data_IF_588118864456
#
_entry.id   IF_588118864456
#
_cell.length_a   1.000
_cell.length_b   1.000
_cell.length_c   1.000
_cell.angle_alpha   90.00
_cell.angle_beta   90.00
_cell.angle_gamma   90.00
#
_symmetry.space_group_name_H-M   'P 1'
#
loop_
_entity.id
_entity.type
_entity.pdbx_description
1 polymer ?
#
# COMPACT_ATOMS: atom_id res chain seq x y z
N UNK A 1 -10.75 23.56 -34.37
CA UNK A 1 -10.54 23.24 -33.10
C UNK A 1 -10.97 23.98 -32.32
N UNK A 2 -11.47 24.09 -31.23
CA UNK A 2 -11.43 25.12 -29.74
C UNK A 2 -9.99 24.69 -29.23
N UNK A 3 -8.82 25.57 -28.80
CA UNK A 3 -7.81 25.19 -27.66
C UNK A 3 -8.53 24.53 -26.53
N UNK A 4 -8.19 23.54 -26.45
CA UNK A 4 -8.37 23.25 -25.21
C UNK A 4 -7.97 24.24 -24.37
N UNK A 5 -8.92 25.00 -23.41
CA UNK A 5 -8.59 25.70 -21.92
C UNK A 5 -7.49 24.57 -21.21
N UNK A 6 -6.32 25.63 -20.80
CA UNK A 6 -5.19 24.72 -20.14
C UNK A 6 -5.62 25.06 -19.14
N UNK A 7 -6.46 24.15 -18.09
CA UNK A 7 -6.87 24.08 -16.80
C UNK A 7 -5.45 24.35 -15.64
N UNK A 8 -5.62 25.85 -15.05
CA UNK A 8 -4.61 26.27 -14.46
C UNK A 8 -4.72 24.77 -12.62
N UNK A 9 -3.27 24.35 -13.01
CA UNK A 9 -2.80 23.30 -12.11
C UNK A 9 -3.51 24.00 -10.67
N UNK A 10 -4.28 22.46 -10.05
CA UNK A 10 -4.03 22.71 -8.63
C UNK A 10 -3.18 22.25 -7.50
N UNK A 11 -3.18 23.01 -7.08
CA UNK A 11 -2.40 22.97 -5.70
C UNK A 11 -2.61 21.68 -4.93
N UNK A 12 -1.57 21.41 -3.66
CA UNK A 12 -2.24 20.37 -2.73
C UNK A 12 -3.18 21.00 -2.07
N UNK A 13 -4.18 20.61 -1.52
CA UNK A 13 -5.26 21.44 -0.68
C UNK A 13 -5.46 19.67 0.35
N UNK A 14 -5.36 20.50 1.48
CA UNK A 14 -5.79 18.96 2.57
C UNK A 14 -7.52 18.67 2.37
N UNK A 15 -7.52 17.60 1.95
CA UNK A 15 -9.28 17.47 2.02
C UNK A 15 -9.56 16.01 3.06
N UNK A 16 -9.15 16.10 4.22
CA UNK A 16 -9.07 15.05 5.19
C UNK A 16 -8.21 15.25 6.17
N UNK A 17 -8.44 15.20 7.43
CA UNK A 17 -7.62 15.23 8.76
C UNK A 17 -8.56 14.34 9.70
N UNK A 18 -7.51 13.62 10.34
CA UNK A 18 -8.45 12.72 11.63
C UNK A 18 -8.93 13.51 12.43
N UNK A 19 -9.74 12.55 13.53
CA UNK A 19 -10.36 13.66 14.77
C UNK A 19 -11.39 14.25 14.34
N UNK A 20 -12.00 14.69 13.38
CA UNK A 20 -13.36 14.97 12.71
C UNK A 20 -14.11 13.98 13.08
N UNK A 21 -16.13 14.66 12.78
CA UNK A 21 -16.75 14.01 12.78
C UNK A 21 -16.99 13.84 11.36
N UNK A 22 -17.81 12.33 11.17
CA UNK A 22 -18.96 12.36 10.04
C UNK A 22 -20.49 13.08 10.45
N UNK A 23 -20.98 13.54 8.71
CA UNK A 23 -22.34 13.68 9.44
C UNK A 23 -23.54 12.80 10.31
N UNK A 24 -22.88 11.48 10.44
CA UNK A 24 -23.73 10.65 11.46
C UNK A 24 -22.60 10.92 12.93
N UNK A 25 -22.40 11.96 13.28
CA UNK A 25 -21.66 12.43 14.04
C UNK A 25 -20.49 11.03 14.37
N UNK A 26 -20.30 10.19 13.39
CA UNK A 26 -19.05 9.31 13.93
C UNK A 26 -17.84 9.67 13.61
N UNK A 27 -16.75 9.60 14.64
CA UNK A 27 -15.88 10.09 14.72
C UNK A 27 -14.69 9.59 13.86
N UNK A 28 -14.28 10.00 12.67
CA UNK A 28 -13.05 9.65 11.76
C UNK A 28 -11.83 10.10 12.59
N UNK A 29 -11.12 8.78 12.95
CA UNK A 29 -10.12 8.81 13.45
C UNK A 29 -8.97 8.44 13.12
N UNK A 30 -7.62 7.76 13.90
CA UNK A 30 -7.02 7.16 13.34
C UNK A 30 -5.47 8.32 13.21
N UNK A 31 -4.33 7.61 13.71
CA UNK A 31 -3.02 8.14 12.96
C UNK A 31 -2.12 7.68 11.78
N UNK A 32 -2.76 6.97 11.18
CA UNK A 32 -2.39 6.66 9.67
C UNK A 32 -3.39 6.30 8.88
N UNK A 33 -2.89 7.44 7.38
CA UNK A 33 -3.66 6.63 6.37
C UNK A 33 -2.78 5.88 5.60
N UNK A 34 -2.87 4.27 5.56
CA UNK A 34 -2.18 3.21 5.32
C UNK A 34 -2.50 2.72 3.29
N UNK A 35 -3.58 3.10 3.35
CA UNK A 35 -4.02 2.49 1.85
C UNK A 35 -5.02 3.63 1.21
N UNK A 36 -4.86 4.13 -0.04
CA UNK A 36 -6.02 4.75 -0.13
C UNK A 36 -6.43 4.08 -1.72
N UNK A 37 -7.36 3.70 -1.73
CA UNK A 37 -8.29 2.69 -2.57
C UNK A 37 -9.05 3.02 -3.70
N UNK A 38 -9.38 3.09 -4.71
CA UNK A 38 -10.49 3.21 -5.43
C UNK A 38 -11.06 2.03 -5.43
N UNK A 39 -12.22 2.57 -5.51
CA UNK A 39 -13.31 0.96 -5.99
C UNK A 39 -14.86 2.05 -6.24
N UNK A 40 -15.44 0.85 -7.31
CA UNK A 40 -16.46 1.43 -7.92
C UNK A 40 -16.44 2.93 -7.83
N UNK A 41 -15.89 3.78 -8.21
CA UNK A 41 -15.92 5.66 -8.57
C UNK A 41 -15.80 6.03 -7.42
N UNK A 42 -15.25 5.49 -5.91
CA UNK A 42 -15.64 5.91 -4.58
C UNK A 42 -13.80 5.81 -4.59
N UNK A 43 -13.58 6.63 -3.08
CA UNK A 43 -12.44 6.99 -2.85
C UNK A 43 -12.37 6.32 -1.57
N UNK A 44 -11.62 5.09 -1.06
CA UNK A 44 -11.90 4.76 -0.03
C UNK A 44 -10.42 4.80 1.16
N UNK A 45 -10.37 5.12 2.41
CA UNK A 45 -9.16 4.88 3.07
C UNK A 45 -8.89 4.13 4.23
N UNK A 46 -7.98 3.43 4.38
CA UNK A 46 -7.43 2.23 5.75
C UNK A 46 -6.85 3.31 6.58
N UNK A 47 -7.75 3.84 7.90
CA UNK A 47 -7.13 4.40 8.83
C UNK A 47 -6.57 3.51 9.73
N UNK A 48 -5.18 3.20 10.67
CA UNK A 48 -4.44 2.76 11.68
C UNK A 48 -4.77 3.54 12.90
N UNK A 49 -4.89 2.85 13.99
CA UNK A 49 -5.07 3.45 15.81
C UNK A 49 -3.76 3.13 16.00
N UNK A 50 -2.38 2.37 15.38
CA UNK A 50 -1.24 2.34 15.88
C UNK A 50 -0.86 3.35 16.60
N UNK A 51 -0.17 3.35 18.18
CA UNK A 51 0.09 4.08 18.64
C UNK A 51 -0.69 5.25 18.96
N UNK A 52 -1.97 5.07 18.57
CA UNK A 52 -3.01 6.00 19.06
C UNK A 52 -2.97 5.94 20.93
N UNK A 53 -3.20 7.45 21.38
CA UNK A 53 -2.92 7.91 22.66
C UNK A 53 -4.27 8.94 22.63
N UNK A 54 -5.49 7.43 23.03
CA UNK A 54 -7.07 8.79 22.69
C UNK A 54 -7.72 9.11 24.24
N UNK A 55 -8.04 9.89 24.55
CA UNK A 55 -8.50 10.70 25.92
C UNK A 55 -9.74 9.77 26.36
N UNK A 56 -10.06 9.96 27.81
CA UNK A 56 -10.85 9.53 28.40
C UNK A 56 -12.58 8.98 27.59
N UNK A 57 -12.83 10.51 26.70
CA UNK A 57 -14.23 10.65 26.47
C UNK A 57 -13.99 10.02 24.65
N UNK A 58 -12.86 9.98 24.50
CA UNK A 58 -12.81 9.03 23.13
C UNK A 58 -13.93 7.90 22.68
N UNK A 59 -14.33 7.72 21.74
CA UNK A 59 -14.90 6.60 21.73
C UNK A 59 -14.36 5.15 21.36
N UNK A 60 -14.29 4.12 21.65
CA UNK A 60 -13.00 3.02 21.70
C UNK A 60 -13.09 2.36 20.43
N UNK A 61 -12.68 2.85 19.38
CA UNK A 61 -12.89 2.51 17.80
C UNK A 61 -11.64 1.72 18.02
N UNK A 62 -11.06 0.94 16.95
CA UNK A 62 -9.94 0.72 16.47
C UNK A 62 -9.54 0.81 15.37
N UNK A 63 -9.05 0.48 14.08
CA UNK A 63 -8.39 1.06 12.56
C UNK A 63 -10.36 1.50 11.89
N UNK A 64 -10.47 2.30 11.12
CA UNK A 64 -11.45 2.83 10.41
C UNK A 64 -10.91 2.07 9.21
N UNK A 65 -12.47 1.95 7.98
CA UNK A 65 -12.27 2.67 6.72
C UNK A 65 -13.42 3.46 6.67
N UNK A 66 -12.82 4.64 6.20
CA UNK A 66 -13.40 5.64 5.69
C UNK A 66 -13.82 5.97 4.57
N UNK A 67 -14.77 6.36 3.82
CA UNK A 67 -14.73 7.37 2.30
C UNK A 67 -15.08 7.97 1.81
N UNK A 68 -14.94 8.31 0.84
CA UNK A 68 -15.00 9.70 -0.05
C UNK A 68 -15.96 9.30 -1.54
N UNK A 69 -17.17 9.50 -1.84
CA UNK A 69 -18.15 9.21 -2.25
C UNK A 69 -17.68 10.31 -3.49
N UNK A 70 -17.43 11.78 -4.15
CA UNK A 70 -16.98 12.47 -4.71
C UNK A 70 -16.10 13.39 -4.28
N UNK A 71 -15.40 14.19 -5.35
CA UNK A 71 -14.26 14.74 -5.28
C UNK A 71 -14.41 16.19 -4.21
N UNK A 72 -15.98 16.99 -4.12
CA UNK A 72 -15.81 17.92 -3.17
C UNK A 72 -16.83 17.28 -2.00
N UNK A 73 -17.07 16.18 -2.03
CA UNK A 73 -18.01 15.72 -0.77
C UNK A 73 -16.60 15.81 0.86
N UNK A 74 -17.62 15.62 1.77
CA UNK A 74 -17.26 15.03 3.57
C UNK A 74 -16.79 13.24 3.19
N UNK A 75 -16.05 13.50 3.82
CA UNK A 75 -15.43 12.01 4.08
C UNK A 75 -16.27 11.33 5.43
N UNK A 76 -16.88 10.11 5.08
CA UNK A 76 -17.47 9.38 6.24
C UNK A 76 -16.77 7.93 6.72
N UNK A 77 -17.40 7.38 7.95
CA UNK A 77 -16.86 6.05 8.00
C UNK A 77 -17.41 5.19 7.18
N UNK A 78 -17.13 4.33 6.61
CA UNK A 78 -17.97 2.99 6.10
C UNK A 78 -17.86 1.93 7.38
N UNK A 79 -16.78 1.57 8.03
CA UNK A 79 -16.48 0.64 8.84
C UNK A 79 -15.70 1.14 10.09
N UNK A 80 -15.86 0.73 11.51
CA UNK A 80 -15.43 0.28 12.70
C UNK A 80 -14.87 -0.47 13.16
N UNK A 81 -13.93 -0.84 13.52
CA UNK A 81 -13.12 -2.06 14.43
C UNK A 81 -13.32 -1.70 15.68
N UNK A 82 -13.32 -2.95 16.64
CA UNK A 82 -12.72 -2.85 17.67
C UNK A 82 -10.93 -2.86 17.59
N UNK A 83 -10.79 -2.51 19.30
CA UNK A 83 -9.75 -1.88 19.34
C UNK A 83 -7.99 -2.52 19.73
N UNK A 84 -9.02 -4.16 18.95
CA UNK A 84 -8.18 -5.16 19.31
C UNK A 84 -7.49 -5.44 17.40
N UNK A 85 -8.10 -4.58 16.79
CA UNK A 85 -8.14 -4.63 15.42
C UNK A 85 -7.43 -2.93 14.71
N UNK A 86 -6.19 -2.83 15.75
CA UNK A 86 -5.44 -1.71 15.37
C UNK A 86 -5.25 -1.35 14.19
N UNK A 87 -4.86 -2.27 13.01
CA UNK A 87 -4.45 -1.46 11.68
C UNK A 87 -5.21 -3.07 10.62
N UNK A 88 -5.73 -1.97 9.13
CA UNK A 88 -6.24 -2.85 8.16
C UNK A 88 -5.34 -2.83 7.02
N UNK A 89 -5.22 -3.62 5.88
CA UNK A 89 -4.79 -3.64 4.89
C UNK A 89 -6.46 -3.22 3.86
N UNK A 90 -6.46 -3.04 3.06
CA UNK A 90 -7.24 -2.44 2.15
C UNK A 90 -6.96 -2.72 0.79
N UNK A 91 -7.61 -3.34 -0.07
CA UNK A 91 -7.61 -3.58 -1.60
C UNK A 91 -8.83 -3.83 -2.24
N UNK A 92 -8.81 -3.08 -3.59
CA UNK A 92 -10.47 -3.36 -4.41
C UNK A 92 -9.31 -4.42 -5.25
N UNK A 93 -9.91 -5.70 -5.52
CA UNK A 93 -9.44 -6.63 -6.67
C UNK A 93 -10.70 -7.34 -7.05
N UNK A 94 -10.44 -7.64 -8.66
CA UNK A 94 -10.84 -8.32 -9.93
C UNK A 94 -10.87 -9.31 -9.72
N UNK A 95 -12.42 -10.16 -10.42
CA UNK A 95 -12.42 -11.64 -10.80
C UNK A 95 -12.60 -11.46 -12.04
N UNK A 96 -12.13 -12.27 -13.02
CA UNK A 96 -12.80 -12.01 -14.32
C UNK A 96 -13.12 -13.75 -14.93
N UNK A 97 -12.68 -14.62 -14.02
CA UNK A 97 -13.08 -16.02 -14.15
C UNK A 97 -13.62 -16.37 -12.47
N UNK A 98 -14.76 -17.61 -12.63
CA UNK A 98 -15.11 -18.29 -11.34
C UNK A 98 -14.43 -19.48 -10.57
N UNK A 99 -14.22 -20.09 -9.64
CA UNK A 99 -13.45 -20.73 -9.44
C UNK A 99 -13.33 -22.35 -9.84
N UNK A 100 -14.05 -22.40 -10.96
CA UNK A 100 -13.55 -23.36 -11.62
C UNK A 100 -13.02 -22.92 -13.30
N UNK A 101 -12.54 -21.70 -13.03
CA UNK A 101 -11.88 -21.48 -14.35
C UNK A 101 -12.74 -21.00 -15.70
N UNK A 102 -13.93 -20.82 -15.24
CA UNK A 102 -14.90 -20.24 -16.51
C UNK A 102 -15.14 -18.83 -16.64
N UNK A 103 -15.45 -17.99 -17.60
CA UNK A 103 -15.12 -16.74 -17.80
C UNK A 103 -16.36 -16.28 -17.15
N UNK A 104 -16.64 -15.14 -16.46
CA UNK A 104 -17.28 -14.59 -16.06
C UNK A 104 -18.59 -13.85 -16.93
N UNK A 105 -19.72 -13.82 -17.06
CA UNK A 105 -20.47 -12.46 -18.09
C UNK A 105 -19.60 -10.95 -17.97
N UNK A 106 -19.31 -10.91 -16.70
CA UNK A 106 -18.82 -9.36 -16.68
C UNK A 106 -17.56 -9.57 -15.23
N UNK A 107 -16.49 -8.68 -15.25
CA UNK A 107 -15.68 -8.72 -14.07
C UNK A 107 -16.71 -8.53 -13.16
N UNK A 108 -16.01 -8.82 -11.97
CA UNK A 108 -16.60 -8.54 -10.28
C UNK A 108 -15.44 -8.02 -9.80
N UNK A 109 -15.58 -7.01 -9.11
CA UNK A 109 -14.49 -6.46 -7.99
C UNK A 109 -15.32 -6.32 -6.42
N UNK A 110 -14.46 -6.55 -5.71
CA UNK A 110 -14.81 -6.79 -4.45
C UNK A 110 -13.82 -5.92 -3.71
N UNK A 111 -14.18 -5.41 -2.85
CA UNK A 111 -13.56 -4.49 -1.94
C UNK A 111 -13.03 -5.18 -0.45
N UNK A 112 -11.93 -5.45 -0.26
CA UNK A 112 -11.40 -6.23 0.78
C UNK A 112 -10.34 -5.54 2.23
N UNK A 113 -10.85 -6.19 3.09
CA UNK A 113 -10.17 -5.36 4.85
C UNK A 113 -9.33 -6.46 5.05
N UNK A 114 -8.10 -6.56 5.62
CA UNK A 114 -7.66 -7.45 6.09
C UNK A 114 -7.16 -6.91 7.93
N UNK A 115 -8.04 -6.91 8.46
CA UNK A 115 -8.06 -6.16 10.15
C UNK A 115 -6.37 -7.00 10.42
N UNK A 116 -5.68 -6.74 11.12
CA UNK A 116 -4.80 -7.05 12.14
C UNK A 116 -5.80 -7.50 13.40
N UNK A 117 -5.15 -8.59 14.14
CA UNK A 117 -6.14 -8.99 15.58
C UNK A 117 -4.95 -9.68 16.17
N UNK A 118 -5.36 -8.85 17.58
CA UNK A 118 -3.79 -8.99 18.61
C UNK A 118 -4.48 -10.24 19.51
N UNK A 119 -5.75 -10.98 19.22
CA UNK A 119 -5.55 -12.04 19.71
C UNK A 119 -5.33 -13.19 18.88
N UNK A 120 -4.62 -13.23 17.65
CA UNK A 120 -3.94 -14.03 16.66
C UNK A 120 -4.77 -14.69 15.69
N UNK A 121 -6.05 -14.23 15.21
CA UNK A 121 -7.36 -14.60 14.47
C UNK A 121 -7.08 -13.80 13.09
N UNK A 122 -7.05 -14.51 11.98
CA UNK A 122 -6.80 -13.74 10.85
C UNK A 122 -8.37 -14.06 10.18
N UNK A 123 -8.67 -12.47 9.68
CA UNK A 123 -10.31 -12.46 9.44
C UNK A 123 -9.55 -11.53 7.66
N UNK A 124 -10.95 -11.97 7.09
CA UNK A 124 -10.47 -11.04 5.84
C UNK A 124 -12.33 -10.62 5.45
N UNK A 125 -12.44 -9.38 5.59
CA UNK A 125 -13.93 -8.52 5.86
C UNK A 125 -13.80 -8.08 3.61
N UNK A 126 -15.27 -8.56 3.30
CA UNK A 126 -15.55 -8.31 1.67
C UNK A 126 -16.67 -7.40 2.19
N UNK A 127 -16.50 -6.53 1.33
CA UNK A 127 -17.94 -5.46 1.54
C UNK A 127 -18.73 -5.75 0.32
N UNK A 128 -20.07 -5.33 0.79
CA UNK A 128 -21.40 -5.71 -0.08
C UNK A 128 -21.76 -4.10 -0.75
N UNK A 129 -21.35 -3.72 -2.39
CA UNK A 129 -21.26 -2.61 -2.44
C UNK A 129 -23.03 -2.30 -2.82
N UNK A 130 -23.91 -3.29 -2.68
CA UNK A 130 -25.31 -3.35 -3.44
C UNK A 130 -25.90 -2.30 -1.59
N UNK A 131 -25.57 -3.12 -0.57
CA UNK A 131 -26.27 -2.82 0.61
C UNK A 131 -25.10 -1.69 1.63
N UNK A 132 -23.94 -1.97 1.32
CA UNK A 132 -23.13 -1.15 2.37
C UNK A 132 -22.93 -2.06 2.97
N UNK A 133 -23.20 -3.40 3.40
CA UNK A 133 -22.55 -4.24 4.71
C UNK A 133 -21.10 -4.63 4.31
N UNK A 134 -20.46 -5.25 4.83
CA UNK A 134 -19.38 -6.01 5.02
C UNK A 134 -19.34 -7.56 5.96
N UNK A 135 -18.87 -8.44 5.21
CA UNK A 135 -19.15 -9.84 5.21
C UNK A 135 -17.90 -10.64 5.93
N UNK A 136 -17.45 -10.51 7.32
CA UNK A 136 -16.55 -11.31 7.76
C UNK A 136 -16.54 -12.33 7.67
N UNK A 137 -15.45 -13.03 6.68
CA UNK A 137 -14.63 -14.29 7.13
C UNK A 137 -13.54 -14.70 7.78
N UNK A 138 -13.24 -15.50 8.41
CA UNK A 138 -12.16 -16.22 9.01
C UNK A 138 -11.44 -17.58 8.96
N UNK A 139 -10.00 -16.97 8.32
CA UNK A 139 -9.02 -18.11 7.85
C UNK A 139 -8.41 -19.12 8.57
N UNK A 140 -8.14 -18.35 10.00
CA UNK A 140 -7.49 -18.94 10.43
C UNK A 140 -6.92 -18.47 12.35
N UNK A 141 -6.54 -19.25 13.15
CA UNK A 141 -5.82 -18.31 13.97
C UNK A 141 -4.22 -19.24 14.42
N UNK A 142 -3.65 -18.62 15.15
CA UNK A 142 -2.18 -18.91 15.93
C UNK A 142 -1.91 -17.94 16.93
N UNK A 143 -0.30 -18.26 16.97
CA UNK A 143 0.24 -17.37 18.49
C UNK A 143 0.25 -16.02 18.17
N UNK A 144 -0.17 -14.99 19.01
CA UNK A 144 0.19 -13.64 18.73
C UNK A 144 -0.64 -12.99 18.28
N UNK A 145 -0.16 -12.03 17.74
CA UNK A 145 -0.36 -11.04 16.60
C UNK A 145 -0.82 -11.30 15.18
N UNK A 146 -2.15 -11.38 14.57
CA UNK A 146 -2.50 -11.68 13.36
C UNK A 146 -2.27 -10.49 12.67
N UNK A 147 -2.07 -10.59 11.27
CA UNK A 147 -1.97 -9.37 10.24
C UNK A 147 -1.77 -10.11 8.94
N UNK A 148 -2.76 -9.16 7.79
CA UNK A 148 -2.78 -9.13 6.79
C UNK A 148 -2.11 -8.15 6.17
N UNK A 149 -1.30 -8.10 5.43
CA UNK A 149 -0.64 -6.99 5.04
C UNK A 149 -0.64 -6.83 3.12
N UNK A 150 -1.28 -8.03 2.53
CA UNK A 150 -1.28 -7.52 0.88
C UNK A 150 -2.42 -8.29 0.48
N UNK A 151 -2.98 -8.05 -0.44
CA UNK A 151 -4.01 -8.95 -1.41
C UNK A 151 -3.09 -9.40 -2.78
N UNK A 152 -4.01 -10.10 -3.59
CA UNK A 152 -3.29 -10.46 -5.00
C UNK A 152 -4.35 -11.07 -5.62
N UNK A 153 -4.66 -10.58 -6.66
CA UNK A 153 -5.49 -11.76 -7.49
C UNK A 153 -4.54 -12.40 -8.36
N UNK A 154 -4.52 -13.35 -8.85
CA UNK A 154 -3.42 -14.43 -9.37
C UNK A 154 -4.10 -15.36 -10.45
N UNK A 155 -4.45 -15.48 -11.67
CA UNK A 155 -4.22 -16.59 -12.79
C UNK A 155 -3.16 -17.62 -12.74
N UNK A 156 -3.73 -18.89 -12.17
CA UNK A 156 -2.97 -20.05 -12.15
C UNK A 156 -2.77 -20.42 -13.65
N UNK A 157 -1.36 -20.43 -14.20
CA UNK A 157 -1.74 -21.10 -15.31
C UNK A 157 -1.64 -22.28 -15.85
N UNK A 158 -1.73 -23.57 -15.16
CA UNK A 158 -1.34 -24.39 -15.04
C UNK A 158 -3.05 -24.91 -15.24
N UNK A 159 -4.33 -24.26 -14.21
CA UNK A 159 -5.29 -24.26 -13.68
C UNK A 159 -6.29 -23.54 -14.73
N UNK A 160 -5.68 -21.99 -15.15
CA UNK A 160 -6.57 -21.13 -15.52
C UNK A 160 -7.12 -20.25 -14.53
N UNK A 161 -7.44 -21.35 -13.41
CA UNK A 161 -8.22 -20.15 -12.12
C UNK A 161 -7.49 -19.09 -11.99
N UNK A 162 -8.55 -17.92 -11.68
CA UNK A 162 -8.13 -16.85 -10.92
C UNK A 162 -8.30 -17.40 -9.45
N UNK A 163 -7.20 -16.98 -8.65
CA UNK A 163 -6.94 -17.08 -7.21
C UNK A 163 -6.83 -15.84 -6.60
N UNK A 164 -7.74 -15.39 -5.35
CA UNK A 164 -7.27 -14.28 -4.85
C UNK A 164 -6.08 -14.72 -3.37
N UNK A 165 -4.80 -14.31 -3.02
CA UNK A 165 -4.03 -14.16 -2.27
C UNK A 165 -3.87 -13.66 -1.03
N UNK A 166 -3.90 -14.28 0.10
CA UNK A 166 -4.44 -13.42 1.40
C UNK A 166 -3.01 -13.45 2.25
N UNK A 167 -1.68 -12.39 2.33
CA UNK A 167 -0.80 -12.80 2.74
C UNK A 167 -0.53 -12.21 4.27
N UNK A 168 -0.52 -13.27 4.78
CA UNK A 168 -1.22 -13.39 6.53
C UNK A 168 -0.09 -13.76 7.33
N UNK A 169 0.15 -13.32 8.81
CA UNK A 169 0.83 -14.36 9.77
C UNK A 169 0.07 -14.34 11.06
N UNK A 170 -0.15 -15.66 11.64
CA UNK A 170 1.21 -16.56 11.27
C UNK A 170 0.38 -17.49 10.50
N UNK A 171 -0.74 -17.31 9.98
CA UNK A 171 -1.68 -18.83 9.56
C UNK A 171 -1.00 -19.41 8.29
N UNK A 172 -0.24 -18.30 7.47
CA UNK A 172 0.64 -18.66 6.15
C UNK A 172 -0.50 -17.68 4.59
N UNK A 173 -0.06 -18.47 3.87
CA UNK A 173 -0.29 -17.67 2.47
C UNK A 173 -1.91 -18.47 2.38
N UNK A 174 -3.43 -17.66 2.46
CA UNK A 174 -4.37 -18.20 2.31
C UNK A 174 -5.03 -17.54 0.82
N UNK A 175 -5.29 -18.56 0.16
CA UNK A 175 -5.93 -18.14 -1.22
C UNK A 175 -7.25 -19.25 -1.00
N UNK A 176 -7.92 -18.38 -1.93
CA UNK A 176 -9.20 -18.41 -2.35
C UNK A 176 -10.21 -18.03 -3.53
N UNK A 177 -11.16 -18.54 -4.88
CA UNK A 177 -11.79 -18.07 -5.03
C UNK A 177 -12.66 -17.53 -5.09
N UNK A 178 -13.31 -16.56 -5.95
CA UNK A 178 -14.76 -16.03 -6.42
C UNK A 178 -15.77 -16.77 -6.50
N UNK A 179 -16.57 -17.22 -5.48
CA UNK A 179 -17.84 -17.51 -5.33
C UNK A 179 -19.20 -17.24 -4.90
N UNK A 180 -19.88 -16.61 -5.79
CA UNK A 180 -21.30 -16.05 -5.62
C UNK A 180 -21.78 -16.65 -4.72
N UNK A 181 -21.96 -17.97 -3.86
CA UNK A 181 -22.67 -18.82 -2.93
C UNK A 181 -22.09 -18.47 -1.54
N UNK A 182 -20.54 -17.98 -1.81
CA UNK A 182 -19.67 -17.95 -0.36
C UNK A 182 -19.88 -16.83 0.22
N UNK A 183 -20.13 -16.84 1.60
CA UNK A 183 -19.86 -15.94 2.16
C UNK A 183 -18.81 -14.75 2.07
N UNK A 184 -18.92 -13.60 1.50
CA UNK A 184 -18.35 -12.35 1.06
C UNK A 184 -17.57 -12.85 -0.43
N UNK A 185 -18.61 -13.98 -0.91
CA UNK A 185 -18.34 -13.91 -2.34
C UNK A 185 -17.21 -14.46 -2.31
N UNK A 186 -16.16 -15.26 -1.63
CA UNK A 186 -14.96 -15.81 -1.72
C UNK A 186 -15.10 -17.39 -0.63
N UNK A 187 -14.52 -18.36 -1.52
CA UNK A 187 -14.60 -19.92 -1.18
C UNK A 187 -13.29 -20.02 -0.97
N UNK A 188 -12.69 -19.60 0.47
CA UNK A 188 -11.25 -19.72 0.61
C UNK A 188 -10.75 -21.42 1.00
N UNK A 189 -9.70 -22.19 -0.04
CA UNK A 189 -9.16 -23.08 0.92
C UNK A 189 -8.88 -23.13 1.89
N UNK A 190 -9.11 -24.79 2.38
CA UNK A 190 -9.23 -25.13 3.91
C UNK A 190 -7.69 -24.77 4.61
N UNK A 191 -6.84 -25.13 3.61
CA UNK A 191 -5.39 -25.15 4.12
C UNK A 191 -4.71 -23.74 3.41
N UNK A 192 -3.90 -23.31 3.76
CA UNK A 192 -3.04 -22.09 3.12
C UNK A 192 -2.14 -22.50 2.25
N UNK A 193 -1.53 -21.71 1.36
CA UNK A 193 -0.75 -22.87 0.36
C UNK A 193 0.77 -22.32 0.71
N UNK A 194 1.04 -21.82 1.63
CA UNK A 194 2.53 -21.69 2.28
C UNK A 194 2.70 -21.52 3.69
N UNK A 195 3.25 -22.10 4.22
CA UNK A 195 3.43 -21.70 6.47
C UNK A 195 5.07 -21.92 6.72
N UNK A 196 5.05 -21.81 7.70
CA UNK A 196 6.71 -21.66 8.35
C UNK A 196 7.42 -20.48 8.04
N UNK A 197 7.11 -19.41 7.75
CA UNK A 197 7.38 -18.30 7.78
C UNK A 197 7.93 -17.49 8.53
N UNK A 198 9.01 -16.90 9.44
CA UNK A 198 8.48 -15.93 10.87
C UNK A 198 8.21 -14.23 10.63
N UNK A 199 7.92 -13.79 9.40
CA UNK A 199 7.55 -12.85 8.60
C UNK A 199 6.95 -12.35 8.08
N UNK A 200 6.01 -11.04 7.94
CA UNK A 200 4.64 -11.08 6.97
C UNK A 200 5.24 -11.15 5.81
N UNK A 201 4.24 -11.49 4.95
CA UNK A 201 4.12 -11.57 3.46
C UNK A 201 3.95 -9.85 3.32
N UNK A 202 5.14 -9.24 2.93
CA UNK A 202 4.92 -7.70 2.94
C UNK A 202 4.28 -6.99 1.11
N UNK A 203 3.94 -7.84 -0.05
CA UNK A 203 3.52 -7.64 -1.06
C UNK A 203 3.78 -8.50 -2.07
N UNK A 204 2.85 -8.40 -2.91
CA UNK A 204 2.46 -9.34 -4.20
C UNK A 204 2.65 -8.91 -5.29
N UNK A 205 2.81 -9.49 -6.76
CA UNK A 205 3.06 -9.28 -8.04
C UNK A 205 3.59 -10.17 -8.86
N UNK A 206 2.41 -9.76 -10.41
CA UNK A 206 2.82 -10.74 -11.09
C UNK A 206 3.65 -10.30 -12.50
N UNK A 207 4.88 -11.07 -12.36
CA UNK A 207 6.05 -10.43 -13.07
C UNK A 207 6.33 -11.51 -13.90
N UNK A 208 6.57 -11.18 -15.54
CA UNK A 208 6.34 -12.29 -16.40
C UNK A 208 5.15 -13.09 -16.64
N UNK A 209 4.31 -13.06 -15.80
CA UNK A 209 3.10 -13.88 -15.88
C UNK A 209 3.39 -15.19 -14.69
N UNK A 210 4.47 -14.34 -13.44
CA UNK A 210 4.65 -15.65 -12.11
C UNK A 210 3.91 -14.30 -11.56
N UNK A 211 3.37 -15.35 -10.08
CA UNK A 211 3.35 -14.89 -8.65
C UNK A 211 4.68 -14.77 -7.95
N UNK A 212 5.25 -13.43 -7.46
CA UNK A 212 6.22 -13.60 -6.54
C UNK A 212 5.13 -12.99 -5.01
N UNK A 213 5.91 -13.05 -4.58
CA UNK A 213 5.77 -12.52 -2.77
C UNK A 213 6.82 -12.28 -1.64
N UNK A 214 7.03 -10.90 -1.49
CA UNK A 214 8.18 -10.48 0.16
C UNK A 214 8.00 -11.41 1.12
N UNK A 215 8.90 -11.65 1.62
CA UNK A 215 8.58 -12.15 3.03
C UNK A 215 10.14 -12.04 3.56
N UNK A 216 10.16 -10.88 4.44
CA UNK A 216 12.09 -10.94 4.79
C UNK A 216 12.71 -12.10 5.69
N UNK A 217 13.63 -12.46 5.02
CA UNK A 217 14.30 -11.53 4.43
C UNK A 217 14.55 -11.90 2.47
N UNK A 218 13.30 -12.90 2.51
CA UNK A 218 13.34 -13.75 0.90
C UNK A 218 12.35 -13.00 0.28
N UNK A 219 12.89 -13.54 -1.09
CA UNK A 219 11.07 -13.69 -1.90
C UNK A 219 10.97 -15.11 -2.88
N UNK A 220 9.88 -15.11 -2.99
CA UNK A 220 8.98 -16.74 -3.14
C UNK A 220 8.32 -16.41 -4.86
N UNK A 221 8.62 -17.66 -4.99
CA UNK A 221 7.82 -17.77 -6.75
C UNK A 221 6.88 -18.37 -6.08
N UNK A 222 5.40 -18.51 -6.78
CA UNK A 222 4.82 -19.52 -6.86
C UNK A 222 4.99 -20.41 -8.60
N UNK A 223 4.66 -21.96 -7.83
CA UNK A 223 4.77 -22.75 -9.22
C UNK A 223 2.97 -23.00 -9.17
N UNK A 224 2.65 -23.07 -10.24
CA UNK A 224 1.15 -22.94 -10.65
C UNK A 224 0.84 -24.49 -10.57
N UNK A 225 -0.33 -25.24 -10.78
CA UNK A 225 -0.85 -26.37 -10.87
C UNK A 225 -1.95 -26.37 -9.92
N UNK A 226 -2.44 -27.83 -10.36
CA UNK A 226 -3.39 -28.56 -9.02
C UNK A 226 -2.93 -28.70 -7.48
N UNK A 227 -1.67 -28.61 -7.26
CA UNK A 227 -0.62 -28.98 -6.10
C UNK A 227 0.46 -27.97 -6.13
N UNK A 228 -0.58 -26.60 -6.30
CA UNK A 228 0.87 -25.45 -6.17
C UNK A 228 2.30 -25.62 -5.39
N UNK A 229 3.36 -25.12 -5.44
CA UNK A 229 4.21 -24.81 -4.26
C UNK A 229 4.69 -23.23 -4.20
N UNK A 230 5.51 -23.01 -3.29
CA UNK A 230 6.26 -21.47 -3.01
C UNK A 230 7.42 -22.12 -3.14
N UNK A 231 8.34 -21.50 -4.37
CA UNK A 231 10.32 -21.60 -4.39
C UNK A 231 10.80 -20.75 -3.48
N UNK A 232 11.58 -20.52 -2.78
CA UNK A 232 12.49 -19.46 -2.77
C UNK A 232 13.44 -18.94 -3.56
N UNK A 233 13.33 -18.05 -4.39
CA UNK A 233 13.97 -17.60 -5.61
C UNK A 233 15.26 -16.15 -5.50
N UNK A 234 15.42 -15.52 -4.16
CA UNK A 234 16.07 -14.41 -3.72
C UNK A 234 15.75 -14.29 -2.35
N UNK A 235 17.37 -13.95 -1.63
CA UNK A 235 17.68 -13.38 -0.40
C UNK A 235 17.98 -12.50 -0.46
N UNK A 236 17.98 -11.00 -0.03
CA UNK A 236 18.88 -10.07 0.29
C UNK A 236 20.19 -10.29 0.40
N UNK A 237 20.66 -9.64 0.08
CA UNK A 237 22.28 -10.24 -0.04
C UNK A 237 23.04 -9.28 1.01
N UNK A 238 22.20 -8.10 1.65
CA UNK A 238 23.04 -7.98 2.91
C UNK A 238 22.22 -7.80 4.35
N UNK A 239 22.73 -7.98 5.25
CA UNK A 239 22.75 -7.67 7.02
C UNK A 239 21.13 -6.69 6.90
N UNK A 240 20.35 -6.74 7.52
CA UNK A 240 19.40 -6.57 7.50
C UNK A 240 18.97 -5.75 9.49
N UNK A 241 19.50 -4.96 9.55
CA UNK A 241 19.08 -3.95 10.67
C UNK A 241 17.76 -4.35 11.46
N UNK A 242 17.41 -4.54 12.46
CA UNK A 242 16.09 -4.20 13.26
C UNK A 242 15.48 -2.65 13.54
N UNK A 243 14.28 -2.41 12.92
CA UNK A 243 13.10 -3.26 12.72
C UNK A 243 12.71 -3.36 11.12
N UNK A 244 13.99 -3.49 10.07
CA UNK A 244 13.44 -3.48 8.86
C UNK A 244 12.86 -4.57 8.39
N UNK A 245 11.87 -4.83 7.08
CA UNK A 245 10.79 -5.69 7.19
C UNK A 245 11.05 -6.29 5.95
N UNK A 246 12.69 -5.78 5.22
CA UNK A 246 13.42 -5.86 4.09
C UNK A 246 12.84 -5.26 2.99
N UNK A 247 12.33 -6.25 2.09
CA UNK A 247 11.69 -5.49 0.47
C UNK A 247 10.30 -4.71 0.56
N UNK A 248 10.08 -3.90 0.55
CA UNK A 248 8.88 -3.25 0.50
C UNK A 248 8.61 -2.73 -0.67
N UNK A 249 6.93 -2.58 -1.06
CA UNK A 249 6.18 -2.72 -2.18
C UNK A 249 7.01 -3.97 -3.18
N UNK A 250 5.77 -4.08 -4.28
CA UNK A 250 6.58 -4.67 -5.41
C UNK A 250 5.88 -4.47 -6.61
N UNK A 251 6.68 -4.06 -7.70
CA UNK A 251 5.64 -3.70 -8.85
C UNK A 251 6.03 -4.23 -9.85
N UNK A 252 5.64 -4.63 -10.84
CA UNK A 252 6.59 -5.40 -12.03
C UNK A 252 6.54 -4.26 -13.46
N UNK A 253 7.60 -4.00 -13.22
CA UNK A 253 8.06 -2.85 -14.46
C UNK A 253 8.55 -3.01 -15.86
N UNK A 254 8.47 -2.69 -16.93
CA UNK A 254 8.88 -2.99 -18.40
C UNK A 254 10.97 -3.04 -18.03
N UNK A 255 10.79 -4.06 -18.25
CA UNK A 255 12.95 -4.43 -18.20
C UNK A 255 13.33 -2.86 -19.24
N UNK A 256 14.31 -2.40 -18.43
CA UNK A 256 15.48 -1.54 -18.95
C UNK A 256 16.10 -1.47 -20.43
N UNK A 257 16.76 -3.17 -19.94
CA UNK A 257 16.89 -3.21 -21.60
C UNK A 257 16.07 -4.17 -22.49
N UNK A 258 14.82 -3.69 -22.76
CA UNK A 258 13.52 -4.20 -24.00
C UNK A 258 12.58 -5.14 -23.48
N UNK A 259 12.73 -6.71 -23.57
CA UNK A 259 11.28 -7.17 -23.77
C UNK A 259 11.54 -7.95 -21.88
N UNK A 260 9.85 -7.84 -21.90
CA UNK A 260 9.57 -8.35 -20.56
C UNK A 260 9.68 -7.29 -19.10
N UNK A 261 9.64 -8.08 -18.25
CA UNK A 261 9.09 -7.08 -16.98
C UNK A 261 10.23 -7.71 -16.07
N UNK A 262 10.68 -6.54 -14.86
CA UNK A 262 11.67 -6.94 -13.86
C UNK A 262 10.90 -6.54 -12.55
N UNK A 263 11.12 -7.33 -11.40
CA UNK A 263 10.71 -6.97 -9.73
C UNK A 263 10.96 -5.72 -9.07
N UNK A 264 10.80 -4.33 -9.26
CA UNK A 264 10.50 -3.30 -8.42
C UNK A 264 10.29 -2.73 -6.81
N UNK A 265 10.80 -2.99 -6.51
CA UNK A 265 10.87 -2.44 -4.94
C UNK A 265 11.89 -1.73 -3.40
N UNK A 266 11.72 -1.49 -2.78
CA UNK A 266 12.39 -0.64 -2.04
C UNK A 266 13.26 -2.02 -0.73
N UNK A 267 14.00 -1.24 -0.58
CA UNK A 267 14.49 -1.94 0.76
C UNK A 267 14.60 -0.88 1.67
N UNK A 268 13.80 -1.47 3.13
CA UNK A 268 13.81 -0.42 4.18
C UNK A 268 15.22 -0.81 4.90
N UNK A 269 15.52 0.38 5.65
CA UNK A 269 16.55 0.38 6.44
C UNK A 269 18.00 1.91 6.02
N UNK A 270 18.78 1.25 7.12
CA UNK A 270 20.44 2.21 6.93
C UNK A 270 21.06 1.80 5.78
N UNK A 271 20.28 1.16 4.53
CA UNK A 271 20.92 0.91 3.43
C UNK A 271 19.42 1.21 2.57
N UNK A 272 18.69 2.10 2.65
CA UNK A 272 17.76 2.38 1.47
C UNK A 272 17.80 2.57 0.48
N UNK A 273 17.27 2.04 -0.39
CA UNK A 273 17.55 2.12 -1.79
C UNK A 273 16.32 0.98 -2.52
N UNK A 274 16.05 1.51 -4.05
CA UNK A 274 15.38 1.19 -4.85
C UNK A 274 16.47 -0.09 -5.57
N UNK A 275 15.40 -0.92 -5.84
CA UNK A 275 16.43 -2.27 -6.94
C UNK A 275 15.10 -2.48 -7.79
N UNK A 276 15.97 -3.14 -8.65
CA UNK A 276 15.09 -4.08 -9.42
C UNK A 276 15.28 -5.63 -9.54
N UNK A 277 14.68 -6.62 -9.76
CA UNK A 277 15.27 -7.65 -9.46
C UNK A 277 14.83 -8.48 -10.68
N UNK A 278 15.38 -9.41 -11.49
CA UNK A 278 15.35 -9.68 -12.55
C UNK A 278 15.03 -11.45 -12.35
N UNK A 279 14.00 -12.02 -12.92
CA UNK A 279 13.68 -13.46 -12.86
C UNK A 279 14.14 -13.98 -14.14
N UNK A 280 14.64 -13.46 -15.37
CA UNK A 280 15.16 -13.81 -16.54
C UNK A 280 17.16 -13.56 -16.58
N UNK A 281 17.38 -13.33 -15.49
CA UNK A 281 18.85 -13.01 -15.43
C UNK A 281 18.95 -13.69 -13.96
N UNK A 282 18.49 -14.63 -13.38
CA UNK A 282 18.96 -15.75 -12.18
C UNK A 282 18.67 -14.49 -11.40
N UNK A 283 17.49 -13.68 -11.49
CA UNK A 283 16.91 -13.14 -10.30
C UNK A 283 18.21 -12.06 -9.78
N UNK A 284 18.95 -11.47 -10.58
CA UNK A 284 20.20 -10.65 -10.21
C UNK A 284 19.60 -9.42 -9.81
N UNK A 285 20.01 -8.59 -8.91
CA UNK A 285 19.65 -7.82 -8.29
C UNK A 285 20.52 -6.63 -9.05
N UNK A 286 19.32 -5.46 -9.38
CA UNK A 286 20.41 -4.31 -9.94
C UNK A 286 19.86 -2.97 -8.76
N UNK A 287 20.49 -2.32 -8.23
CA UNK A 287 20.33 -0.75 -7.24
C UNK A 287 19.74 -0.01 -8.89
N UNK A 288 18.79 0.79 -8.30
CA UNK A 288 18.56 1.85 -9.38
C UNK A 288 18.50 3.04 -8.58
N UNK A 289 18.67 3.28 -7.07
CA UNK A 289 18.91 4.38 -6.30
C UNK A 289 19.29 4.00 -5.33
N UNK A 290 20.19 4.60 -4.54
CA UNK A 290 20.94 4.81 -3.12
C UNK A 290 19.88 6.19 -2.69
N UNK A 291 18.95 5.66 -2.18
CA UNK A 291 17.76 6.72 -1.68
C UNK A 291 18.45 7.54 -0.74
N UNK A 292 19.38 6.72 0.75
CA UNK A 292 19.99 7.77 1.59
C UNK A 292 20.79 8.38 1.26
N UNK A 293 21.66 8.21 0.21
CA UNK A 293 22.68 9.07 -0.56
C UNK A 293 22.03 10.43 -1.48
N UNK A 294 21.21 9.79 -2.23
CA UNK A 294 19.84 10.94 -3.19
C UNK A 294 19.66 12.07 -2.16
N UNK A 295 19.00 11.29 -0.88
CA UNK A 295 18.25 12.47 0.26
C UNK A 295 19.87 13.25 0.32
N UNK A 296 20.55 12.90 0.73
CA UNK A 296 21.35 13.49 1.39
C UNK A 296 22.32 14.67 0.50
N UNK A 297 22.12 14.58 -0.63
CA UNK A 297 22.25 15.48 -2.21
C UNK A 297 20.93 16.18 -1.72
N UNK A 298 19.98 16.27 -1.76
CA UNK A 298 18.99 16.95 -1.62
C UNK A 298 18.40 18.04 -0.59
N UNK A 299 18.84 16.93 0.54
CA UNK A 299 18.84 17.62 1.75
C UNK A 299 19.97 18.36 2.32
N UNK A 300 21.31 18.59 2.52
CA UNK A 300 22.67 19.03 2.44
C UNK A 300 22.76 17.81 3.71
N UNK A 301 22.32 16.89 4.17
CA UNK A 301 22.92 15.81 4.97
C UNK A 301 22.25 14.55 4.92
N UNK A 302 23.09 13.83 4.83
CA UNK A 302 22.43 12.19 4.41
C UNK A 302 21.59 11.65 5.68
N UNK A 303 20.66 11.12 6.19
CA UNK A 303 19.91 10.48 6.81
C UNK A 303 20.14 8.91 6.94
N UNK A 304 19.85 8.33 7.97
CA UNK A 304 20.36 7.25 8.33
C UNK A 304 19.95 6.12 8.33
N UNK A 305 18.37 6.31 8.18
CA UNK A 305 17.04 5.24 7.85
C UNK A 305 16.42 5.71 7.19
N UNK A 306 15.95 4.78 6.08
CA UNK A 306 15.19 5.33 4.99
C UNK A 306 13.72 3.98 4.91
N UNK A 307 12.52 4.38 5.19
CA UNK A 307 11.74 3.66 4.70
C UNK A 307 10.74 4.28 2.99
N UNK A 308 10.96 3.42 2.24
CA UNK A 308 10.07 3.99 1.03
C UNK A 308 9.39 3.15 0.30
N UNK A 309 8.23 3.05 -0.78
CA UNK A 309 7.47 1.82 -1.33
C UNK A 309 6.50 1.57 0.37
N UNK A 310 5.89 2.12 1.08
CA UNK A 310 5.45 1.75 1.91
C UNK A 310 4.02 1.47 1.38
N UNK A 311 3.55 1.61 0.55
CA UNK A 311 2.42 0.86 -0.90
C UNK A 311 3.08 0.68 -1.93
N UNK A 312 3.16 -0.02 -2.84
CA UNK A 312 3.21 -0.53 -4.25
C UNK A 312 3.75 1.08 -4.58
N UNK A 313 4.73 1.31 -6.15
CA UNK A 313 4.62 2.00 -6.60
C UNK A 313 3.84 2.72 -7.78
N UNK A 314 2.71 3.54 -7.51
CA UNK A 314 1.45 4.59 -7.75
C UNK A 314 1.96 4.38 -9.58
N UNK A 315 1.17 3.59 -10.75
CA UNK A 315 1.25 4.40 -12.00
C UNK A 315 0.51 5.59 -12.06
N UNK A 316 1.57 6.66 -12.79
CA UNK A 316 0.58 7.76 -13.46
C UNK A 316 1.17 8.39 -14.65
N UNK A 317 -0.08 8.51 -15.06
CA UNK A 317 0.09 9.35 -16.78
C UNK A 317 0.48 10.83 -16.53
N UNK A 318 1.55 11.16 -16.97
CA UNK A 318 1.94 12.64 -17.06
C UNK A 318 1.61 12.88 -18.01
N UNK A 319 0.42 13.90 -17.91
CA UNK A 319 -0.47 14.50 -19.37
C UNK A 319 0.07 15.14 -19.71
N UNK A 320 1.58 15.99 -19.79
CA UNK A 320 2.02 16.79 -21.07
C UNK A 320 2.54 15.71 -21.97
N UNK A 321 3.66 14.59 -21.16
CA UNK A 321 3.88 13.66 -22.07
C UNK A 321 3.25 12.56 -22.58
N UNK A 322 2.07 12.34 -21.78
CA UNK A 322 1.48 11.44 -22.23
C UNK A 322 2.30 9.81 -21.52
N UNK A 323 3.44 9.55 -20.88
CA UNK A 323 4.13 8.75 -20.47
C UNK A 323 4.21 8.52 -19.25
N UNK A 324 4.14 7.03 -18.49
CA UNK A 324 3.37 6.49 -17.22
C UNK A 324 5.03 6.64 -16.09
N UNK A 325 4.93 7.85 -15.46
CA UNK A 325 5.72 7.48 -14.15
C UNK A 325 5.17 6.67 -13.35
N UNK A 326 6.10 6.23 -12.04
CA UNK A 326 6.35 5.20 -10.76
C UNK A 326 5.69 6.45 -9.70
N UNK A 327 5.00 7.10 -9.06
CA UNK A 327 5.52 7.44 -7.50
C UNK A 327 5.11 6.53 -6.30
N UNK A 328 6.11 6.92 -5.33
CA UNK A 328 6.46 6.34 -4.52
C UNK A 328 6.68 7.50 -3.02
N UNK A 329 5.64 6.75 -1.96
CA UNK A 329 5.62 7.96 -0.93
C UNK A 329 7.34 7.28 -0.04
N UNK A 330 8.18 8.44 1.36
CA UNK A 330 9.25 7.96 1.47
C UNK A 330 8.46 8.82 2.85
N UNK A 331 9.53 8.05 4.07
CA UNK A 331 10.22 8.67 5.08
C UNK A 331 11.59 8.05 5.22
N UNK A 332 12.24 8.96 6.32
CA UNK A 332 13.97 9.15 6.48
C UNK A 332 14.00 10.07 8.08
N UNK A 333 15.19 9.33 8.98
CA UNK A 333 15.59 9.91 9.76
C UNK A 333 16.87 9.94 10.03
N UNK A 334 17.65 10.82 11.03
CA UNK A 334 18.72 10.65 11.40
C UNK A 334 19.39 10.11 12.78
N UNK A 335 18.39 9.78 13.16
CA UNK A 335 18.39 9.20 14.53
C UNK A 335 19.97 7.67 14.73
N UNK A 336 20.46 8.11 15.31
CA UNK A 336 21.55 7.17 15.31
C UNK A 336 21.12 5.89 15.98
N UNK A 337 20.25 5.80 16.53
CA UNK A 337 19.39 4.74 17.30
C UNK A 337 18.72 3.72 16.15
N UNK A 338 19.36 2.90 15.93
CA UNK A 338 19.15 2.07 14.88
C UNK A 338 18.88 0.63 15.14
N UNK A 339 19.17 -0.22 16.81
CA UNK A 339 18.91 -0.96 16.86
C UNK A 339 17.64 -1.13 17.44
N UNK A 340 16.95 -0.41 17.72
CA UNK A 340 15.41 -0.18 18.22
C UNK A 340 14.54 0.43 16.84
N UNK A 341 13.69 0.20 16.76
CA UNK A 341 12.55 0.94 15.83
C UNK A 341 12.94 2.54 16.09
N UNK A 342 13.79 3.31 15.30
CA UNK A 342 14.02 4.67 15.29
C UNK A 342 12.23 5.46 15.68
N UNK A 343 12.27 6.12 16.96
CA UNK A 343 11.57 6.74 17.60
C UNK A 343 12.00 8.58 17.16
N UNK A 344 13.23 8.72 17.12
CA UNK A 344 13.33 10.10 17.09
C UNK A 344 14.01 10.93 15.75
N UNK A 345 14.11 11.78 15.28
CA UNK A 345 15.14 12.76 14.64
C UNK A 345 13.98 12.20 13.01
N UNK A 346 13.17 11.61 12.73
CA UNK A 346 12.30 11.92 11.95
C UNK A 346 11.92 13.02 10.98
N UNK A 347 11.97 12.97 9.52
CA UNK A 347 11.80 14.32 9.12
C UNK A 347 10.23 14.94 9.03
N UNK A 348 9.82 15.92 9.43
CA UNK A 348 8.49 16.37 9.39
C UNK A 348 7.84 16.59 8.46
N UNK A 349 8.61 16.74 6.77
CA UNK A 349 7.79 16.88 5.71
C UNK A 349 6.90 15.44 4.91
N UNK A 350 6.84 15.43 4.15
CA UNK A 350 5.76 14.35 3.52
C UNK A 350 6.66 14.25 2.06
N UNK A 351 7.60 13.82 2.22
CA UNK A 351 7.89 13.67 0.59
C UNK A 351 7.31 12.07 -0.02
N UNK A 352 7.81 12.30 -1.14
CA UNK A 352 7.74 11.33 -2.15
C UNK A 352 8.65 11.18 -3.69
N UNK A 353 9.23 9.85 -4.15
CA UNK A 353 9.49 9.84 -5.27
C UNK A 353 8.87 9.94 -6.25
N UNK A 354 9.50 10.37 -7.20
CA UNK A 354 8.49 10.13 -8.50
C UNK A 354 9.37 9.12 -9.88
N UNK A 355 10.00 8.44 -9.93
CA UNK A 355 10.42 7.26 -11.13
C UNK A 355 9.96 7.55 -12.42
N UNK A 356 11.09 7.87 -13.29
CA UNK A 356 10.47 7.98 -14.68
C UNK A 356 10.95 6.32 -15.24
N UNK A 357 9.81 6.50 -17.21
CA UNK A 357 9.93 5.06 -17.52
C UNK A 357 11.29 4.47 -17.49
N UNK A 358 12.60 5.68 -17.80
CA UNK A 358 13.66 4.87 -18.31
C UNK A 358 14.17 4.01 -17.66
N UNK A 359 13.73 4.25 -15.85
CA UNK A 359 14.74 3.39 -15.12
C UNK A 359 15.59 4.00 -14.51
N UNK A 360 16.02 5.44 -14.63
CA UNK A 360 17.17 5.90 -14.20
C UNK A 360 17.06 6.83 -13.59
N UNK A 361 16.26 7.93 -14.28
CA UNK A 361 15.52 9.35 -13.26
C UNK A 361 14.88 9.24 -12.08
N UNK A 362 15.44 9.33 -11.52
CA UNK A 362 14.22 9.77 -10.26
C UNK A 362 14.39 11.63 -9.78
N UNK A 363 13.07 12.04 -9.08
CA UNK A 363 12.76 12.98 -8.68
C UNK A 363 12.15 12.90 -7.33
N UNK A 364 12.86 14.07 -6.41
CA UNK A 364 12.02 14.47 -4.98
C UNK A 364 10.95 14.93 -5.31
N UNK A 365 10.16 15.02 -4.34
CA UNK A 365 9.03 15.92 -4.56
C UNK A 365 8.57 16.11 -3.34
N UNK A 366 7.65 17.06 -2.71
CA UNK A 366 6.99 17.59 -0.75
C UNK A 366 5.79 17.82 -1.31
N UNK A 367 4.72 17.79 -0.58
CA UNK A 367 3.41 17.90 -0.73
C UNK A 367 3.45 19.29 0.16
N UNK A 368 3.24 20.31 -0.45
CA UNK A 368 3.03 21.33 -0.39
C UNK A 368 1.27 22.17 -0.42
N UNK A 369 1.18 22.88 0.37
CA UNK A 369 -0.29 23.21 0.21
C UNK A 369 0.11 25.05 0.63
N UNK A 370 -0.64 25.83 -0.57
CA UNK A 370 -0.57 27.29 -0.37
C UNK A 370 -1.56 27.41 1.14
N UNK A 371 -2.05 26.45 1.59
CA UNK A 371 -3.01 27.06 2.57
C UNK A 371 -2.39 26.55 4.31
N UNK A 372 -1.16 26.48 4.31
CA UNK A 372 -0.10 26.68 5.49
C UNK A 372 0.90 27.09 5.09
N UNK A 373 1.37 28.28 6.01
CA UNK A 373 2.82 28.75 6.27
C UNK A 373 2.94 28.97 7.56
N UNK A 374 3.40 27.72 8.57
CA UNK A 374 4.60 26.87 8.26
C UNK A 374 3.35 25.48 8.03
N UNK A 375 3.82 24.63 7.04
CA UNK A 375 3.32 23.27 6.86
C UNK A 375 3.48 22.26 8.44
N UNK A 376 1.86 22.06 8.62
CA UNK A 376 1.84 21.26 10.01
C UNK A 376 3.27 20.01 9.53
N UNK A 377 3.07 19.18 10.62
CA UNK A 377 3.99 17.96 10.83
C UNK A 377 3.21 16.71 9.98
N UNK A 378 3.52 16.27 8.79
CA UNK A 378 3.05 15.79 8.34
C UNK A 378 3.54 14.11 8.30
N UNK A 379 5.00 13.44 8.65
CA UNK A 379 5.75 12.54 8.23
C UNK A 379 5.67 11.48 7.63
N UNK A 380 5.95 11.89 6.25
CA UNK A 380 5.75 10.48 5.08
C UNK A 380 4.56 10.31 4.41
N UNK A 381 4.76 10.53 3.16
CA UNK A 381 3.80 9.71 2.33
C UNK A 381 3.40 8.70 2.45
N UNK A 382 2.80 7.91 3.07
CA UNK A 382 2.40 6.12 2.94
C UNK A 382 1.23 5.31 1.70
N UNK A 383 0.76 6.46 1.25
CA UNK A 383 -0.56 5.89 0.37
C UNK A 383 -0.53 6.81 -1.00
N UNK A 384 -0.37 6.90 -2.12
CA UNK A 384 -0.54 7.33 -3.06
C UNK A 384 -1.89 6.59 -4.11
N UNK A 385 -2.63 7.35 -4.63
CA UNK A 385 -3.82 7.25 -5.94
C UNK A 385 -4.14 7.98 -6.56
N UNK A 386 -4.52 7.89 -7.79
CA UNK A 386 -4.98 8.49 -8.58
C UNK A 386 -6.39 8.62 -8.28
N UNK A 387 -6.98 9.44 -8.81
CA UNK A 387 -8.48 9.72 -8.38
C UNK A 387 -9.36 8.71 -9.15
N UNK A 388 -10.64 8.17 -8.46
CA UNK A 388 -11.62 7.74 -8.68
C UNK A 388 -12.70 8.99 -9.84
N UNK A 389 -12.27 10.34 -9.58
CA UNK A 389 -13.76 11.33 -10.12
C UNK A 389 -13.07 12.04 -10.87
N UNK A 390 -11.39 12.44 -11.39
CA UNK A 390 -11.15 13.42 -12.33
C UNK A 390 -9.67 12.73 -12.40
N UNK A 391 -9.41 11.60 -13.38
CA UNK A 391 -8.29 11.08 -13.91
C UNK A 391 -6.32 11.83 -13.72
N UNK A 392 -6.90 13.26 -13.90
CA UNK A 392 -5.77 14.15 -13.93
C UNK A 392 -5.65 14.74 -12.34
N UNK A 393 -6.21 14.04 -11.08
CA UNK A 393 -6.33 13.93 -9.79
C UNK A 393 -5.43 13.12 -8.62
N UNK A 394 -5.02 13.30 -8.16
CA UNK A 394 -3.80 12.53 -7.19
C UNK A 394 -4.41 12.46 -6.02
N UNK A 395 -4.79 11.64 -4.84
CA UNK A 395 -4.45 11.83 -3.96
C UNK A 395 -3.10 11.50 -3.10
N UNK A 396 -2.93 11.85 -1.83
CA UNK A 396 -1.47 11.57 -1.16
C UNK A 396 -1.94 11.61 0.45
N UNK A 397 -2.17 10.21 0.91
CA UNK A 397 -2.02 10.00 2.37
C UNK A 397 -0.61 9.20 2.85
N UNK A 398 -1.01 9.80 4.69
CA UNK A 398 -0.26 9.59 5.33
C UNK A 398 0.00 9.85 7.39
N UNK A 399 0.68 10.19 7.05
CA UNK A 399 1.69 9.85 8.86
C UNK A 399 2.28 8.20 9.20
N UNK A 400 3.29 8.45 9.65
CA UNK A 400 3.94 7.39 10.63
C UNK A 400 4.84 7.86 12.06
N UNK A 401 3.46 7.15 12.96
CA UNK A 401 3.84 7.75 14.11
C UNK A 401 5.41 7.25 14.68
N UNK A 402 6.58 6.15 14.00
CA UNK A 402 7.19 6.09 14.04
C UNK A 402 7.61 5.44 15.62
N UNK A 403 7.27 4.82 16.51
CA UNK A 403 7.00 4.15 17.33
C UNK A 403 6.88 5.66 18.51
N UNK A 404 6.14 6.45 18.37
CA UNK A 404 5.85 7.78 19.21
C UNK A 404 4.32 7.58 18.72
N UNK A 405 3.94 7.92 20.28
CA UNK A 405 2.14 8.09 20.50
C UNK A 405 1.60 9.66 19.92
N UNK A 406 0.55 9.19 19.33
CA UNK A 406 -0.06 10.24 18.42
C UNK A 406 -1.26 10.24 18.61
N UNK A 407 -1.84 11.73 18.24
CA UNK A 407 -3.59 11.37 17.83
C UNK A 407 -4.05 12.33 17.06
N UNK A 408 -4.81 11.60 16.05
CA UNK A 408 -5.93 11.74 14.84
C UNK A 408 -4.72 12.56 14.09
N UNK A 409 -3.67 12.01 13.37
CA UNK A 409 -2.53 12.40 13.18
C UNK A 409 -2.77 12.16 11.19
N UNK A 410 -3.86 11.08 11.20
CA UNK A 410 -3.92 10.53 9.73
C UNK A 410 -4.39 11.96 8.89
N UNK A 411 -3.99 12.22 8.17
CA UNK A 411 -4.70 13.45 6.62
C UNK A 411 -3.90 12.62 4.88
N UNK A 412 -4.84 13.39 4.19
CA UNK A 412 -5.33 12.85 2.86
C UNK A 412 -5.07 14.32 2.45
N UNK A 413 -4.03 14.68 1.30
CA UNK A 413 -4.39 16.18 0.51
C UNK A 413 -4.86 15.17 -0.98
N UNK A 414 -5.72 16.41 -1.25
CA UNK A 414 -5.35 16.20 -3.72
C UNK A 414 -4.81 17.12 -4.04
N UNK A 415 -4.09 17.11 -5.13
CA UNK A 415 -3.58 17.75 -5.95
C UNK A 415 -3.77 17.05 -7.90
N UNK A 416 -3.82 18.26 -8.46
CA UNK A 416 -3.67 17.69 -10.05
C UNK A 416 -2.42 17.18 -10.44
N UNK A 417 -2.54 16.04 -11.24
CA UNK A 417 -1.01 15.28 -11.69
C UNK A 417 0.25 16.65 -12.19
N UNK A 418 -0.70 17.87 -12.97
CA UNK A 418 0.59 18.56 -12.98
C UNK A 418 1.35 19.74 -11.97
N UNK A 419 0.59 19.49 -11.19
CA UNK A 419 0.84 19.90 -9.72
C UNK A 419 2.11 18.91 -8.66
N UNK A 420 1.67 17.86 -8.96
CA UNK A 420 2.50 17.24 -8.40
C UNK A 420 3.58 16.57 -9.00
N UNK A 421 3.85 16.77 -10.47
CA UNK A 421 4.98 17.04 -11.18
C UNK A 421 5.29 17.81 -11.06
N UNK A 422 4.87 19.13 -11.29
CA UNK A 422 5.76 20.33 -11.30
C UNK A 422 7.07 20.36 -10.30
N UNK A 423 7.89 21.04 -10.65
CA UNK A 423 9.04 21.41 -9.67
C UNK A 423 9.22 22.43 -8.78
N UNK A 424 9.00 21.97 -6.76
CA UNK A 424 8.94 22.58 -5.99
C UNK A 424 10.60 23.64 -6.16
N UNK A 425 9.87 24.88 -6.25
CA UNK A 425 10.95 25.96 -6.88
C UNK A 425 11.82 26.22 -5.14
#
# INVERSE_FOLDING_TARGET
MQPSSVKTPVPFRRVYLAGERDENNRLLGGTEVLHLVEHQGRLFSSLSTKLNAPLPEDPPVGAQIAVLDRADGAWRVDRDYERVHWRLTLESVTFTGDGQGRKLPQPVSLLLAGPSDSRGHVYVDSRDDDTGEWTRMHLGSGKGVASIRSFFVYRDKATGVERLFAGTSPTGICSGVYDPEAPGRIRWAAEPEMEGYSRRPMAFAECNGSLYVTIKPDMYRRIDGEKPSWEKVYTIPVPLIVPSSGLRGLTAVPRPSGSGQVLLAALEGDRCRVVHIDPEDGFRETVELEVLDFLGEHWGQRPTYGVVAYDDFTPVTDPRTGETVLFTGLGATYSTQLDNHPADSWVQDAWYLIRHADGRRYELRRVESPDFQPMPPLIAVRSIAVSPFEPSMLYFGGYDPNAKPCRHTAWVFSASTEAALASTQ
#
